data_IF_698685625850
#
_entry.id   IF_698685625850
#
_cell.length_a   1.000
_cell.length_b   1.000
_cell.length_c   1.000
_cell.angle_alpha   90.00
_cell.angle_beta   90.00
_cell.angle_gamma   90.00
#
_symmetry.space_group_name_H-M   'P 1'
#
loop_
_entity.id
_entity.type
_entity.pdbx_description
1 polymer ?
#
# COMPACT_ATOMS: atom_id res chain seq x y z
N UNK A 1 34.10 -10.09 -5.12
CA UNK A 1 33.66 -9.80 -3.90
C UNK A 1 33.37 -8.21 -4.61
N UNK A 2 32.61 -7.99 -4.46
CA UNK A 2 30.81 -7.47 -4.07
C UNK A 2 29.69 -7.24 -5.60
N UNK A 3 28.99 -7.70 -5.67
CA UNK A 3 28.37 -7.64 -7.00
C UNK A 3 27.44 -6.14 -6.56
N UNK A 4 27.89 -5.43 -7.67
CA UNK A 4 26.97 -3.58 -7.82
C UNK A 4 25.41 -4.15 -7.93
N UNK A 5 24.63 -4.67 -7.00
CA UNK A 5 23.79 -4.56 -6.60
C UNK A 5 23.21 -3.19 -6.37
N UNK A 6 23.87 -2.29 -6.89
CA UNK A 6 23.28 -0.67 -6.70
C UNK A 6 22.34 -0.49 -7.59
N UNK A 7 20.96 -0.73 -6.96
CA UNK A 7 19.91 -0.02 -7.18
C UNK A 7 19.70 1.28 -6.36
N UNK A 8 20.46 2.07 -6.52
CA UNK A 8 20.34 3.15 -5.78
C UNK A 8 18.75 3.24 -4.99
N UNK A 9 18.69 3.13 -3.69
CA UNK A 9 17.70 2.98 -3.05
C UNK A 9 16.25 3.78 -3.73
N UNK A 10 15.70 2.98 -4.06
CA UNK A 10 14.44 3.28 -4.65
C UNK A 10 13.57 4.22 -4.41
N UNK A 11 13.72 4.92 -3.08
CA UNK A 11 13.65 5.60 -2.27
C UNK A 11 13.96 6.93 -3.06
N UNK A 12 15.22 7.18 -2.78
CA UNK A 12 16.51 7.98 -3.13
C UNK A 12 16.26 8.75 -5.02
N UNK A 13 16.12 7.67 -5.57
CA UNK A 13 15.45 7.96 -7.18
C UNK A 13 14.10 8.39 -6.88
N UNK A 14 13.29 8.29 -6.41
CA UNK A 14 11.97 8.91 -6.44
C UNK A 14 12.40 10.51 -5.57
N UNK A 15 12.86 10.55 -4.55
CA UNK A 15 13.53 11.56 -3.99
C UNK A 15 14.11 12.20 -4.90
N UNK A 16 14.83 12.10 -5.88
CA UNK A 16 15.25 13.02 -6.49
C UNK A 16 14.45 13.81 -7.73
N UNK A 17 13.64 12.66 -7.97
CA UNK A 17 12.62 12.96 -9.32
C UNK A 17 11.51 14.53 -8.69
N UNK A 18 11.06 14.25 -7.01
CA UNK A 18 10.64 15.29 -6.41
C UNK A 18 11.79 16.57 -6.51
N UNK A 19 12.75 16.35 -5.97
CA UNK A 19 13.28 17.49 -6.30
C UNK A 19 13.57 18.10 -7.52
N UNK A 20 13.54 17.49 -8.61
CA UNK A 20 13.39 18.02 -9.87
C UNK A 20 12.28 18.28 -10.45
N UNK A 21 11.60 18.47 -9.59
CA UNK A 21 10.23 19.17 -9.62
C UNK A 21 9.12 18.41 -10.36
N UNK A 22 8.71 17.11 -10.46
CA UNK A 22 7.77 16.16 -10.33
C UNK A 22 6.95 16.07 -8.69
N UNK A 23 6.02 16.64 -9.15
CA UNK A 23 4.78 16.58 -8.14
C UNK A 23 3.44 15.98 -7.93
N UNK A 24 3.88 14.57 -8.93
CA UNK A 24 2.64 14.06 -9.51
C UNK A 24 2.60 13.09 -8.54
N UNK A 25 0.83 12.92 -8.37
CA UNK A 25 0.54 11.47 -7.45
C UNK A 25 1.01 10.25 -7.93
N UNK A 26 1.24 10.39 -8.96
CA UNK A 26 2.33 8.65 -8.98
C UNK A 26 3.55 9.07 -8.67
N UNK A 27 4.42 9.24 -7.99
CA UNK A 27 5.82 9.65 -7.50
C UNK A 27 5.22 9.11 -6.19
N UNK A 28 4.41 9.58 -5.39
CA UNK A 28 3.67 9.53 -3.89
C UNK A 28 3.45 8.08 -3.80
N UNK A 29 3.03 7.72 -4.91
CA UNK A 29 2.50 6.09 -4.73
C UNK A 29 3.70 5.42 -4.56
N UNK A 30 4.40 5.74 -5.63
CA UNK A 30 5.99 5.10 -5.87
C UNK A 30 6.66 5.08 -4.55
N UNK A 31 7.08 6.45 -3.96
CA UNK A 31 7.55 6.42 -2.89
C UNK A 31 6.51 5.63 -1.69
N UNK A 32 5.35 5.58 -1.44
CA UNK A 32 4.98 4.65 -0.55
C UNK A 32 5.06 2.99 -0.66
N UNK A 33 4.95 2.63 -2.17
CA UNK A 33 5.07 1.55 -2.52
C UNK A 33 7.33 0.86 -1.79
N UNK A 34 7.67 1.34 -2.35
CA UNK A 34 9.04 1.68 -1.91
C UNK A 34 9.18 1.54 -0.09
N UNK A 35 8.81 2.46 0.63
CA UNK A 35 8.57 2.90 1.95
C UNK A 35 8.08 1.45 2.63
N UNK A 36 6.86 1.00 1.73
CA UNK A 36 6.58 -0.48 2.66
C UNK A 36 7.11 -1.34 2.79
N UNK A 37 8.30 -1.42 1.39
CA UNK A 37 8.68 -2.25 0.92
C UNK A 37 10.47 -2.79 2.28
N UNK A 38 10.65 -1.36 2.76
CA UNK A 38 11.35 -1.24 4.09
C UNK A 38 11.11 -1.91 5.08
N UNK A 39 8.91 -1.97 5.38
CA UNK A 39 8.64 -1.77 6.36
C UNK A 39 8.67 -0.55 7.00
N UNK A 40 8.69 0.67 6.74
CA UNK A 40 8.46 1.67 7.14
C UNK A 40 6.99 2.65 6.73
N UNK A 41 6.32 1.68 7.47
CA UNK A 41 4.45 1.52 6.87
C UNK A 41 4.23 3.28 7.16
N UNK A 42 4.74 3.86 8.13
CA UNK A 42 4.45 5.32 8.63
C UNK A 42 4.52 6.30 7.52
N UNK A 43 6.26 6.52 6.79
CA UNK A 43 6.13 6.85 5.63
C UNK A 43 5.63 6.69 4.55
N UNK A 44 5.10 4.88 4.40
CA UNK A 44 4.27 4.68 2.86
C UNK A 44 3.35 5.45 3.29
N UNK A 45 2.46 5.13 4.45
CA UNK A 45 1.06 5.88 4.40
C UNK A 45 0.77 7.20 4.27
N UNK A 46 1.76 7.82 4.68
CA UNK A 46 2.30 9.44 3.91
C UNK A 46 2.56 9.95 3.35
N UNK A 47 2.99 8.96 2.03
CA UNK A 47 3.47 8.77 0.82
C UNK A 47 2.08 8.79 0.05
N UNK A 48 1.43 7.53 0.94
CA UNK A 48 -0.08 7.56 0.00
C UNK A 48 -0.63 8.59 -0.14
N UNK A 49 -0.89 9.00 1.12
CA UNK A 49 -2.16 10.22 1.45
C UNK A 49 -1.64 11.52 0.54
N UNK A 50 -0.38 11.85 0.41
CA UNK A 50 0.42 12.85 -0.56
C UNK A 50 -0.37 12.40 -1.71
N UNK A 51 0.15 11.13 -2.61
CA UNK A 51 -0.93 10.84 -3.42
C UNK A 51 -2.29 10.99 -3.81
N UNK A 52 -3.18 11.02 -2.84
CA UNK A 52 -4.36 11.83 -2.44
C UNK A 52 -4.93 12.98 -2.82
N UNK A 53 -4.08 13.57 -2.16
CA UNK A 53 -4.15 14.93 -2.09
C UNK A 53 -3.39 15.84 -3.30
N UNK A 54 -2.38 14.67 -4.21
CA UNK A 54 -1.81 15.11 -5.84
C UNK A 54 -3.30 14.90 -6.80
N UNK A 55 -4.61 14.48 -6.52
CA UNK A 55 -5.21 14.14 -7.07
C UNK A 55 -5.29 12.54 -7.96
N UNK A 56 -4.27 11.71 -7.28
CA UNK A 56 -4.24 10.22 -7.54
C UNK A 56 -5.53 9.86 -7.33
N UNK A 57 -5.82 8.60 -7.97
CA UNK A 57 -6.77 7.38 -7.61
C UNK A 57 -6.86 6.97 -6.58
N UNK A 58 -8.23 7.56 -6.17
CA UNK A 58 -8.46 7.39 -4.42
C UNK A 58 -8.76 5.79 -4.46
N UNK A 59 -9.16 5.22 -5.31
CA UNK A 59 -9.63 3.63 -5.04
C UNK A 59 -8.26 2.76 -4.75
N UNK A 60 -7.20 3.59 -5.74
CA UNK A 60 -5.85 2.78 -5.88
C UNK A 60 -5.12 2.99 -4.40
N UNK A 61 -5.62 4.29 -3.71
CA UNK A 61 -5.00 5.03 -2.64
C UNK A 61 -5.45 3.87 -1.51
N UNK A 62 -6.81 3.99 -1.33
CA UNK A 62 -6.90 2.95 -0.67
C UNK A 62 -6.34 1.40 -0.70
N UNK A 63 -6.28 0.74 -1.84
CA UNK A 63 -5.78 -0.54 -2.02
C UNK A 63 -4.23 0.24 -1.54
N UNK A 64 -3.63 0.24 -1.35
CA UNK A 64 -2.47 0.56 -1.42
C UNK A 64 -2.32 0.69 0.17
N UNK A 65 -3.25 1.54 0.70
CA UNK A 65 -3.75 1.57 2.37
C UNK A 65 -3.67 0.01 3.08
N UNK A 66 -4.73 -0.55 2.72
CA UNK A 66 -5.16 -1.31 2.86
C UNK A 66 -3.90 -2.53 2.87
N UNK A 67 -3.44 -2.67 1.63
CA UNK A 67 -1.97 -3.58 1.58
C UNK A 67 -1.08 -3.37 3.00
N UNK A 68 -0.76 -1.93 2.87
CA UNK A 68 -0.14 -1.60 4.58
C UNK A 68 -0.71 -2.29 5.60
N UNK A 69 -1.90 -1.97 5.69
CA UNK A 69 -2.78 -2.91 7.23
C UNK A 69 -2.60 -4.58 6.92
N UNK A 70 -2.31 -5.51 5.84
CA UNK A 70 -2.13 -6.68 5.61
C UNK A 70 -0.93 -6.90 6.13
N UNK A 71 0.26 -6.19 5.32
CA UNK A 71 1.39 -6.04 5.69
C UNK A 71 1.73 -6.07 7.53
N UNK A 72 1.00 -5.52 8.03
CA UNK A 72 1.03 -4.86 9.55
C UNK A 72 0.20 -6.33 10.02
N UNK A 73 -0.53 -7.33 9.63
CA UNK A 73 -1.39 -8.04 9.72
C UNK A 73 -2.99 -7.62 10.65
N UNK A 74 -2.75 -6.02 10.57
CA UNK A 74 -4.24 -5.52 10.73
C UNK A 74 -5.20 -5.74 10.03
N UNK A 75 -5.42 -7.40 10.05
CA UNK A 75 -7.03 -7.10 8.42
C UNK A 75 -7.77 -6.48 8.84
N UNK A 76 -8.11 -6.23 10.28
CA UNK A 76 -9.68 -5.65 10.80
C UNK A 76 -9.33 -4.18 10.00
N UNK A 77 -8.41 -3.37 10.18
CA UNK A 77 -8.33 -1.53 9.35
C UNK A 77 -8.02 -2.02 7.59
N UNK A 78 -7.32 -3.16 7.31
CA UNK A 78 -7.59 -3.55 5.87
C UNK A 78 -9.26 -3.46 5.39
N UNK A 79 -9.70 -4.97 5.79
CA UNK A 79 -10.90 -4.51 5.60
C UNK A 79 -11.83 -3.63 5.46
N UNK A 80 -12.15 -2.67 7.01
CA UNK A 80 -12.60 -1.34 6.68
C UNK A 80 -12.74 -0.49 5.61
N UNK A 81 -11.35 -0.50 5.52
CA UNK A 81 -10.41 0.10 4.57
C UNK A 81 -11.19 -0.18 2.96
N UNK A 82 -11.06 -1.90 2.59
CA UNK A 82 -11.58 -2.02 1.30
C UNK A 82 -13.33 -2.09 1.21
N UNK A 83 -13.72 -2.77 2.22
CA UNK A 83 -15.24 -3.03 1.95
C UNK A 83 -15.88 -1.95 1.55
N UNK A 84 -16.13 -0.45 1.47
CA UNK A 84 -17.10 0.31 0.72
C UNK A 84 -16.58 0.85 -0.30
N UNK A 85 -15.37 0.35 -0.74
CA UNK A 85 -14.57 0.51 -2.14
C UNK A 85 -15.34 -0.65 -2.95
N UNK A 86 -15.76 -1.85 -2.71
CA UNK A 86 -16.53 -2.62 -3.47
C UNK A 86 -17.82 -2.35 -3.40
N UNK A 87 -18.56 -1.54 -2.42
CA UNK A 87 -20.10 -1.06 -3.07
C UNK A 87 -19.64 0.10 -4.18
N UNK A 88 -18.91 0.73 -4.13
CA UNK A 88 -18.69 2.14 -5.43
C UNK A 88 -18.26 1.24 -6.11
N UNK A 89 -17.28 0.66 -6.32
CA UNK A 89 -16.69 -0.17 -7.67
C UNK A 89 -16.51 -2.05 -7.96
N UNK A 90 -17.56 -2.55 -8.07
CA UNK A 90 -18.07 -4.08 -7.41
C UNK A 90 -17.14 -4.85 -8.83
N UNK A 91 -16.74 -4.28 -9.68
CA UNK A 91 -15.76 -5.18 -10.98
C UNK A 91 -14.55 -4.77 -10.47
N UNK A 92 -14.23 -4.06 -9.33
CA UNK A 92 -12.58 -3.75 -9.14
C UNK A 92 -11.84 -5.21 -8.92
N UNK A 93 -11.23 -6.10 -9.75
CA UNK A 93 -10.83 -7.44 -9.44
C UNK A 93 -9.62 -7.53 -8.24
N UNK A 94 -9.25 -6.34 -8.47
CA UNK A 94 -7.76 -6.00 -7.40
C UNK A 94 -8.20 -5.49 -6.37
N UNK A 95 -8.83 -5.23 -5.90
CA UNK A 95 -9.62 -4.30 -4.92
C UNK A 95 -10.57 -6.11 -3.85
N UNK A 96 -11.07 -6.82 -4.49
CA UNK A 96 -12.17 -7.79 -4.39
C UNK A 96 -11.00 -8.94 -3.86
N UNK A 97 -9.79 -9.30 -4.44
CA UNK A 97 -8.41 -10.00 -4.32
C UNK A 97 -8.18 -9.52 -2.68
N UNK A 98 -7.84 -8.49 -2.94
CA UNK A 98 -6.68 -7.81 -1.64
C UNK A 98 -7.98 -8.42 -0.15
N UNK A 99 -9.04 -7.48 -0.49
CA UNK A 99 -10.47 -7.88 0.71
C UNK A 99 -10.84 -9.63 0.68
N UNK A 100 -10.63 -10.25 -0.58
CA UNK A 100 -10.29 -11.65 0.49
C UNK A 100 -9.20 -11.85 1.14
N UNK A 101 -8.06 -11.62 0.48
CA UNK A 101 -6.84 -11.43 1.63
C UNK A 101 -6.76 -11.44 2.83
N UNK A 102 -7.28 -10.26 2.87
CA UNK A 102 -7.90 -9.56 4.37
C UNK A 102 -8.42 -10.53 5.24
N UNK A 103 -9.77 -10.83 4.60
CA UNK A 103 -10.66 -11.70 5.12
C UNK A 103 -10.47 -13.28 5.31
N UNK A 104 -10.29 -13.69 4.39
CA UNK A 104 -8.69 -14.85 4.80
C UNK A 104 -8.09 -15.15 6.12
N UNK A 105 -7.18 -13.85 5.78
CA UNK A 105 -6.43 -13.68 7.08
C UNK A 105 -6.63 -13.36 8.56
N UNK A 106 -7.60 -12.99 8.31
CA UNK A 106 -8.48 -12.21 9.82
C UNK A 106 -9.20 -13.36 10.51
N UNK A 107 -10.18 -14.39 9.74
CA UNK A 107 -10.16 -15.57 9.64
C UNK A 107 -9.34 -16.93 10.01
N UNK A 108 -8.18 -16.93 9.56
CA UNK A 108 -7.14 -17.71 10.24
C UNK A 108 -6.76 -17.52 11.46
N UNK A 109 -6.91 -16.16 11.71
CA UNK A 109 -6.04 -15.73 13.35
C UNK A 109 -7.23 -16.10 14.08
N UNK A 110 -8.69 -16.04 13.91
CA UNK A 110 -9.47 -15.76 15.34
C UNK A 110 -9.85 -17.28 14.99
N UNK A 111 -9.72 -18.54 14.40
CA UNK A 111 -9.41 -19.84 14.55
C UNK A 111 -7.93 -19.76 15.87
N UNK A 112 -8.45 -20.02 16.81
CA UNK A 112 -7.12 -20.78 17.63
C UNK A 112 -6.68 -21.96 17.18
N UNK A 113 -5.27 -22.33 17.43
CA UNK A 113 -4.75 -23.64 17.09
C UNK A 113 -5.36 -24.14 18.14
N UNK A 114 -6.25 -24.99 17.62
CA UNK A 114 -6.88 -26.43 18.49
C UNK A 114 -5.28 -27.08 18.31
N UNK A 115 -4.63 -26.94 19.93
CA UNK A 115 -3.60 -28.58 20.44
C UNK A 115 -4.45 -29.05 20.90
#
# INVERSE_FOLDING_TARGET
MVAQDKVPDAVEAYLASLKAGNASGKIHVLLGVAYSKESDFDSAKAQFNQARLKGYDDVAVKNNIAMLYIAQQDYKRAIQTLAPVIADAPDNKVVRANLAIALIKQTKLMRPKSC
#
